data_IF_243696228453
#
_entry.id   IF_243696228453
#
_cell.length_a   1.000
_cell.length_b   1.000
_cell.length_c   1.000
_cell.angle_alpha   90.00
_cell.angle_beta   90.00
_cell.angle_gamma   90.00
#
_symmetry.space_group_name_H-M   'P 1'
#
loop_
_entity.id
_entity.type
_entity.pdbx_description
1 polymer ?
#
# COMPACT_ATOMS: atom_id res chain seq x y z
N UNK A 1 18.22 -8.80 27.13
CA UNK A 1 17.40 -7.62 27.25
C UNK A 1 16.42 -7.88 26.20
N UNK A 2 15.36 -8.04 27.06
CA UNK A 2 14.10 -8.10 25.98
C UNK A 2 13.27 -6.95 25.17
N UNK A 3 13.22 -7.23 23.41
CA UNK A 3 13.21 -5.80 22.89
C UNK A 3 11.82 -5.74 23.50
N UNK A 4 11.64 -4.03 23.65
CA UNK A 4 10.67 -3.16 23.52
C UNK A 4 9.25 -4.00 22.72
N UNK A 5 8.38 -4.43 23.40
CA UNK A 5 7.20 -4.08 22.56
C UNK A 5 6.40 -2.87 22.13
N UNK A 6 6.38 -3.07 20.36
CA UNK A 6 5.88 -1.61 19.54
C UNK A 6 4.51 -2.32 19.65
N UNK A 7 3.91 -0.62 19.29
CA UNK A 7 2.49 -0.83 18.83
C UNK A 7 2.77 0.07 17.46
N UNK A 8 2.70 -0.79 16.42
CA UNK A 8 2.77 -0.40 15.00
C UNK A 8 1.78 0.54 14.42
N UNK A 9 1.56 1.18 14.24
CA UNK A 9 -0.22 1.49 13.38
C UNK A 9 0.26 0.88 11.56
N UNK A 10 -1.30 0.01 11.52
CA UNK A 10 -0.86 -0.27 10.11
C UNK A 10 -1.81 0.57 9.11
N UNK A 11 -1.38 1.09 8.09
CA UNK A 11 -2.28 1.99 7.64
C UNK A 11 -3.07 1.29 5.85
N UNK A 12 -4.58 1.23 5.85
CA UNK A 12 -5.32 1.26 5.18
C UNK A 12 -5.42 2.57 4.47
N UNK A 13 -4.88 2.96 3.34
CA UNK A 13 -5.12 4.16 2.80
C UNK A 13 -5.54 3.51 0.63
N UNK A 14 -6.99 3.86 0.69
CA UNK A 14 -7.18 3.70 -0.42
C UNK A 14 -8.78 3.28 -0.09
N UNK A 15 -9.22 2.94 -1.61
CA UNK A 15 -10.36 1.81 -1.91
C UNK A 15 -9.74 0.42 -1.73
N UNK A 16 -10.70 0.13 -0.91
CA UNK A 16 -10.70 -1.43 -0.39
C UNK A 16 -11.64 -2.43 -1.29
N UNK A 17 -12.69 -1.43 -2.24
CA UNK A 17 -13.41 -2.41 -2.81
C UNK A 17 -12.93 -2.93 -4.21
N UNK A 18 -11.76 -2.42 -4.80
CA UNK A 18 -11.22 -2.09 -5.85
C UNK A 18 -9.81 -3.23 -5.84
N UNK A 19 -9.91 -4.35 -6.43
CA UNK A 19 -8.82 -5.01 -7.29
C UNK A 19 -7.88 -5.87 -6.13
N UNK A 20 -6.54 -6.53 -6.85
CA UNK A 20 -5.92 -7.23 -5.63
C UNK A 20 -5.16 -6.84 -4.80
N UNK A 21 -5.33 -5.17 -4.67
CA UNK A 21 -4.54 -4.40 -3.74
C UNK A 21 -4.77 -4.47 -2.24
N UNK A 22 -6.70 -4.81 -2.28
CA UNK A 22 -7.30 -4.90 -1.03
C UNK A 22 -6.43 -6.35 -0.48
N UNK A 23 -6.64 -7.64 -1.43
CA UNK A 23 -6.06 -9.14 -0.91
C UNK A 23 -5.03 -9.04 -0.47
N UNK A 24 -3.88 -8.13 -0.85
CA UNK A 24 -2.29 -7.97 -0.56
C UNK A 24 -2.10 -7.63 0.79
N UNK A 25 -3.23 -6.25 0.98
CA UNK A 25 -3.31 -6.04 2.57
C UNK A 25 -4.00 -6.65 3.50
N UNK A 26 -4.83 -7.37 3.18
CA UNK A 26 -5.26 -8.27 4.51
C UNK A 26 -4.54 -9.45 4.42
N UNK A 27 -4.46 -9.99 3.42
CA UNK A 27 -3.17 -11.21 3.76
C UNK A 27 -2.07 -10.94 4.28
N UNK A 28 -1.70 -9.60 4.44
CA UNK A 28 -0.14 -9.13 4.74
C UNK A 28 -0.22 -8.99 6.38
N UNK A 29 -1.89 -8.38 6.74
CA UNK A 29 -1.67 -8.08 8.08
C UNK A 29 -2.70 -8.95 8.73
N UNK A 30 -3.50 -10.09 8.01
CA UNK A 30 -3.22 -11.21 8.87
C UNK A 30 -2.11 -12.13 9.21
N UNK A 31 -1.08 -12.40 8.54
CA UNK A 31 0.05 -13.00 8.70
C UNK A 31 0.71 -12.49 10.10
N UNK A 32 0.89 -11.25 9.99
CA UNK A 32 1.63 -9.99 10.77
C UNK A 32 0.69 -10.14 12.57
N UNK A 33 -0.58 -10.34 12.00
CA UNK A 33 -1.17 -10.53 13.41
C UNK A 33 -0.69 -12.05 14.71
N UNK A 34 -0.34 -12.66 13.46
CA UNK A 34 -0.11 -14.58 14.39
C UNK A 34 1.32 -13.43 15.13
N UNK A 35 2.22 -12.68 14.61
CA UNK A 35 3.60 -12.42 15.46
C UNK A 35 2.62 -11.84 16.57
N UNK A 36 3.45 -12.43 17.82
CA UNK A 36 3.35 -11.75 19.20
C UNK A 36 4.46 -10.64 20.07
N UNK A 37 5.22 -10.72 19.62
CA UNK A 37 6.23 -9.30 19.79
C UNK A 37 5.94 -7.79 19.96
N UNK A 38 4.98 -7.71 18.48
CA UNK A 38 4.39 -6.34 18.80
C UNK A 38 2.81 -6.36 18.86
N UNK A 39 2.23 -5.45 18.67
CA UNK A 39 1.07 -4.75 18.65
C UNK A 39 0.56 -3.99 17.53
N UNK A 40 -0.22 -4.18 16.63
CA UNK A 40 -0.99 -4.14 15.29
C UNK A 40 -2.14 -3.22 15.64
N UNK A 41 -2.22 -2.06 15.12
CA UNK A 41 -3.33 -1.13 15.23
C UNK A 41 -3.56 -0.62 13.94
N UNK A 42 -4.87 -1.09 13.48
CA UNK A 42 -4.95 -1.03 12.07
C UNK A 42 -6.11 0.29 12.03
N UNK A 43 -5.86 1.12 11.05
CA UNK A 43 -6.37 2.53 10.64
C UNK A 43 -6.92 2.46 9.71
N UNK A 44 -8.34 2.76 8.93
CA UNK A 44 -8.51 3.16 7.79
C UNK A 44 -8.98 4.76 7.35
N UNK A 45 -9.37 4.88 6.17
CA UNK A 45 -9.24 6.63 6.11
C UNK A 45 -10.45 7.28 5.52
N UNK A 46 -11.00 6.07 4.89
CA UNK A 46 -12.21 5.83 3.82
C UNK A 46 -13.64 5.34 4.53
N UNK A 47 -14.53 6.15 4.61
CA UNK A 47 -15.45 5.43 5.48
C UNK A 47 -15.99 4.46 4.43
N UNK A 48 -16.70 3.16 5.32
CA UNK A 48 -17.24 2.12 4.79
C UNK A 48 -16.30 0.95 4.62
N UNK A 49 -15.03 1.32 4.75
CA UNK A 49 -13.59 0.11 4.85
C UNK A 49 -13.36 -0.47 6.19
N UNK A 50 -14.19 -0.03 7.37
CA UNK A 50 -13.85 -0.91 8.21
C UNK A 50 -15.25 -1.29 8.50
N UNK A 51 -16.21 -1.66 7.80
CA UNK A 51 -16.81 -2.97 7.51
C UNK A 51 -16.27 -3.93 6.73
N UNK A 52 -15.56 -3.64 5.92
CA UNK A 52 -15.16 -4.56 4.95
C UNK A 52 -14.38 -5.42 5.94
N UNK A 53 -13.54 -4.78 6.75
CA UNK A 53 -12.46 -5.16 7.10
C UNK A 53 -12.72 -6.05 8.46
N UNK A 54 -13.78 -5.83 9.18
CA UNK A 54 -14.18 -6.34 10.31
C UNK A 54 -15.27 -7.65 10.02
N UNK A 55 -15.27 -8.15 8.46
CA UNK A 55 -15.83 -8.73 7.71
C UNK A 55 -14.61 -10.20 7.83
N UNK A 56 -13.35 -9.77 8.22
CA UNK A 56 -12.14 -10.77 8.07
C UNK A 56 -11.92 -10.95 9.36
N UNK A 57 -12.26 -10.42 10.38
CA UNK A 57 -12.02 -10.38 11.74
C UNK A 57 -11.11 -9.41 12.18
N UNK A 58 -11.04 -8.36 11.27
CA UNK A 58 -10.12 -7.08 11.81
C UNK A 58 -10.27 -5.90 11.92
N UNK A 59 -10.05 -6.17 13.62
CA UNK A 59 -10.58 -4.55 14.11
C UNK A 59 -9.68 -3.48 13.78
N UNK A 60 -10.44 -2.14 13.44
CA UNK A 60 -9.93 -1.34 12.38
C UNK A 60 -10.64 0.34 13.01
N UNK A 61 -9.52 1.10 13.05
CA UNK A 61 -10.25 2.56 13.34
C UNK A 61 -10.13 3.62 12.50
N UNK A 62 -11.22 3.75 12.01
CA UNK A 62 -11.65 4.96 11.30
C UNK A 62 -11.10 6.26 11.57
N UNK A 63 -10.45 6.90 10.42
CA UNK A 63 -10.11 8.27 10.39
C UNK A 63 -10.90 8.91 9.73
N UNK A 64 -12.17 9.60 9.92
CA UNK A 64 -12.47 10.67 8.99
C UNK A 64 -11.57 11.49 8.57
N UNK A 65 -11.59 11.12 6.70
CA UNK A 65 -10.73 12.67 6.20
C UNK A 65 -12.16 13.77 5.91
N UNK A 66 -11.24 15.21 6.54
CA UNK A 66 -12.02 16.36 6.27
C UNK A 66 -11.13 17.18 4.84
N UNK A 67 -12.38 18.06 4.13
CA UNK A 67 -11.38 18.63 3.27
C UNK A 67 -9.94 19.60 3.33
N UNK A 68 -10.21 20.18 4.70
CA UNK A 68 -9.15 20.84 4.95
C UNK A 68 -7.66 20.08 5.44
N UNK A 69 -7.96 18.60 5.61
CA UNK A 69 -6.72 17.29 5.76
C UNK A 69 -6.37 17.28 4.25
N UNK A 70 -7.05 17.35 3.21
CA UNK A 70 -6.66 17.71 1.88
C UNK A 70 -5.98 18.78 0.98
N UNK A 71 -6.31 19.91 1.87
CA UNK A 71 -5.78 21.20 1.28
C UNK A 71 -4.02 20.79 2.00
N UNK A 72 -4.37 20.65 3.34
CA UNK A 72 -2.69 20.62 4.00
C UNK A 72 -1.66 19.40 3.18
N UNK A 73 -2.23 18.59 2.72
CA UNK A 73 -1.87 17.53 2.22
C UNK A 73 -0.83 18.06 1.04
N UNK A 74 -1.59 19.13 0.04
CA UNK A 74 -1.12 19.14 -1.19
C UNK A 74 -0.08 20.42 -0.70
N UNK A 75 -0.27 21.12 0.35
CA UNK A 75 1.00 22.19 1.03
C UNK A 75 2.39 21.69 0.91
N UNK A 76 2.21 19.73 1.98
CA UNK A 76 3.34 19.39 2.43
C UNK A 76 4.09 18.82 1.04
N UNK A 77 3.21 18.51 -0.46
CA UNK A 77 4.07 18.61 -1.35
C UNK A 77 5.31 19.37 -1.70
N UNK A 78 4.91 20.90 -1.03
CA UNK A 78 5.92 21.29 -1.52
C UNK A 78 7.45 21.26 -0.83
N UNK A 79 8.49 21.27 -0.90
CA UNK A 79 9.70 20.87 -0.31
C UNK A 79 9.76 21.94 0.41
N UNK A 80 9.76 23.30 0.37
CA UNK A 80 9.87 24.34 1.21
C UNK A 80 8.82 23.99 2.54
N UNK A 81 7.89 23.98 2.16
CA UNK A 81 6.49 24.25 3.50
C UNK A 81 6.87 23.31 4.46
N UNK A 82 7.55 21.56 3.57
CA UNK A 82 7.96 20.44 4.42
C UNK A 82 9.38 20.93 5.39
N UNK A 83 10.50 21.28 5.09
CA UNK A 83 11.06 22.06 5.28
C UNK A 83 10.72 22.40 6.55
N UNK A 84 10.35 23.72 6.44
CA UNK A 84 9.72 24.87 7.35
C UNK A 84 8.95 24.25 8.23
N UNK A 85 7.60 23.21 8.37
CA UNK A 85 7.03 21.90 8.87
C UNK A 85 7.68 21.21 9.83
N UNK A 86 9.09 20.69 9.25
CA UNK A 86 10.23 20.12 10.27
C UNK A 86 10.72 20.80 10.64
N UNK A 87 11.35 22.03 10.58
CA UNK A 87 12.01 23.12 11.45
C UNK A 87 11.43 23.48 12.65
N UNK A 88 9.93 23.45 12.39
CA UNK A 88 8.82 23.84 13.58
C UNK A 88 8.67 23.22 14.65
N UNK A 89 8.78 21.46 14.41
CA UNK A 89 8.00 20.46 14.95
C UNK A 89 7.03 20.71 14.75
N UNK A 90 6.15 21.05 13.51
CA UNK A 90 4.84 21.21 13.18
C UNK A 90 4.03 19.77 13.29
N UNK A 91 3.57 19.62 14.75
CA UNK A 91 2.92 17.63 14.39
C UNK A 91 1.65 18.02 13.42
N UNK A 92 1.63 16.77 12.51
CA UNK A 92 0.78 16.79 11.58
C UNK A 92 -0.77 16.56 12.12
N UNK A 93 -2.13 16.58 11.83
CA UNK A 93 -3.14 15.82 12.39
C UNK A 93 -2.99 14.02 12.22
N UNK A 94 -2.30 13.87 11.55
CA UNK A 94 -2.54 11.78 11.18
C UNK A 94 -1.42 11.66 13.05
N UNK A 95 -0.58 12.56 12.49
CA UNK A 95 1.00 12.36 14.11
C UNK A 95 -0.07 12.30 15.22
N UNK A 96 -1.28 13.81 15.62
CA UNK A 96 -1.95 13.60 16.71
C UNK A 96 -2.68 12.20 17.11
N UNK A 97 -3.01 12.20 16.09
CA UNK A 97 -4.28 10.88 15.97
C UNK A 97 -3.43 9.73 16.65
N UNK A 98 -2.00 9.31 15.98
CA UNK A 98 -1.14 8.17 16.59
C UNK A 98 -0.50 8.63 17.85
N UNK A 99 -0.57 9.62 18.15
CA UNK A 99 -0.11 9.63 19.26
C UNK A 99 -0.99 9.71 20.31
N UNK A 100 -2.38 9.46 19.91
CA UNK A 100 -3.68 8.90 21.01
C UNK A 100 -3.52 7.48 20.99
N UNK A 101 -2.83 6.56 20.28
CA UNK A 101 -2.64 5.40 20.00
C UNK A 101 -1.49 5.33 20.99
N UNK A 102 -0.51 5.91 21.31
CA UNK A 102 0.69 5.55 21.93
C UNK A 102 1.53 4.79 20.79
N UNK A 103 1.79 5.20 19.32
CA UNK A 103 2.31 4.65 18.61
C UNK A 103 3.43 4.97 18.09
N UNK A 104 4.29 3.63 18.12
CA UNK A 104 5.60 3.60 18.26
C UNK A 104 6.59 3.35 16.77
N UNK A 105 5.64 2.81 15.81
CA UNK A 105 6.23 3.00 14.30
C UNK A 105 4.58 2.54 13.27
N UNK A 106 4.92 3.32 12.24
CA UNK A 106 3.96 3.12 11.25
C UNK A 106 4.80 2.51 9.91
N UNK A 107 3.44 1.51 9.70
CA UNK A 107 3.36 0.23 8.88
C UNK A 107 2.60 0.67 7.22
N UNK A 108 3.14 1.61 6.14
CA UNK A 108 2.46 1.89 5.24
C UNK A 108 2.18 0.04 4.50
N UNK A 109 1.08 -0.33 4.38
CA UNK A 109 0.95 -1.42 3.43
C UNK A 109 0.48 -1.52 2.03
N UNK A 110 0.66 -0.05 1.77
CA UNK A 110 0.32 0.24 0.28
C UNK A 110 0.95 1.55 -0.07
N UNK A 111 1.41 1.53 -1.05
CA UNK A 111 2.04 2.81 -1.32
C UNK A 111 1.57 4.45 -0.96
N UNK A 112 1.38 4.34 -0.22
CA UNK A 112 0.40 5.67 0.66
C UNK A 112 0.62 7.16 0.46
N UNK A 113 0.30 7.74 -0.02
CA UNK A 113 0.67 9.61 -0.36
C UNK A 113 0.47 9.82 1.45
N UNK A 114 -0.04 9.20 2.28
CA UNK A 114 0.02 9.74 3.92
C UNK A 114 1.35 9.44 4.63
N UNK A 115 2.38 8.94 3.87
CA UNK A 115 3.84 8.91 4.03
C UNK A 115 4.19 10.06 4.14
N UNK A 116 3.76 11.50 3.03
CA UNK A 116 4.46 12.53 3.12
C UNK A 116 3.58 13.63 4.41
N UNK A 117 2.65 12.90 4.68
CA UNK A 117 2.22 13.73 5.68
C UNK A 117 2.88 13.84 6.99
N UNK A 118 4.07 12.34 7.09
CA UNK A 118 4.49 12.34 8.67
C UNK A 118 5.98 12.85 8.72
N UNK A 119 6.33 13.51 9.69
CA UNK A 119 7.18 15.01 9.91
C UNK A 119 8.22 13.60 10.83
N UNK A 120 7.81 13.48 12.21
CA UNK A 120 8.16 12.78 13.08
C UNK A 120 8.55 11.87 13.33
N UNK A 121 7.61 10.95 13.01
CA UNK A 121 7.59 9.11 12.96
C UNK A 121 8.84 8.33 12.11
N UNK A 122 9.05 7.45 12.42
CA UNK A 122 9.90 6.25 11.65
C UNK A 122 8.45 5.95 11.01
N UNK A 123 8.80 5.01 10.00
CA UNK A 123 7.79 4.65 9.03
C UNK A 123 8.45 3.57 8.59
N UNK A 124 7.26 2.66 8.26
CA UNK A 124 8.09 1.14 6.94
C UNK A 124 6.94 2.15 5.75
N UNK A 125 7.76 1.82 4.61
CA UNK A 125 7.28 2.12 2.98
C UNK A 125 7.37 0.89 2.46
N UNK A 126 5.74 0.64 1.60
CA UNK A 126 6.18 -0.66 0.68
C UNK A 126 6.03 0.47 -0.98
N UNK A 127 6.55 -0.38 -1.91
CA UNK A 127 6.08 0.02 -3.18
C UNK A 127 5.52 -1.19 -3.75
N UNK A 128 4.94 -1.13 -4.68
CA UNK A 128 4.13 -2.68 -5.10
C UNK A 128 4.93 -2.73 -6.83
N UNK A 129 5.12 -1.47 -7.29
CA UNK A 129 5.58 -1.88 -8.97
C UNK A 129 6.31 -0.35 -9.37
N UNK A 130 7.14 -0.27 -10.21
CA UNK A 130 7.52 0.45 -10.81
C UNK A 130 7.32 0.70 -12.17
N UNK A 131 6.40 0.43 -12.42
CA UNK A 131 5.76 0.26 -13.50
C UNK A 131 5.71 1.24 -14.57
N UNK A 132 5.48 2.75 -13.83
CA UNK A 132 5.57 3.94 -14.35
C UNK A 132 7.06 4.83 -14.88
N UNK A 133 7.82 4.03 -14.55
CA UNK A 133 9.48 4.51 -14.93
C UNK A 133 9.30 2.78 -15.95
N UNK A 134 9.42 2.30 -15.61
CA UNK A 134 9.66 0.93 -16.74
C UNK A 134 8.75 0.61 -17.86
N UNK A 135 7.31 1.17 -18.11
CA UNK A 135 7.09 1.35 -19.32
C UNK A 135 6.23 2.50 -19.42
N UNK A 136 6.78 4.18 -19.11
CA UNK A 136 5.82 4.88 -19.10
C UNK A 136 5.00 5.20 -20.81
N UNK A 137 4.76 4.43 -21.28
CA UNK A 137 4.23 4.52 -22.62
C UNK A 137 2.19 3.92 -22.16
N UNK A 138 2.63 3.43 -21.68
CA UNK A 138 1.44 2.70 -21.06
C UNK A 138 0.19 3.99 -20.52
N UNK A 139 -1.25 4.24 -20.59
CA UNK A 139 -2.14 5.26 -20.76
C UNK A 139 -2.30 5.05 -18.94
N UNK A 140 -2.46 4.02 -18.56
CA UNK A 140 -2.54 3.79 -17.07
C UNK A 140 -1.56 4.17 -16.07
N UNK A 141 -0.27 4.24 -16.69
CA UNK A 141 0.69 5.17 -15.44
C UNK A 141 1.66 6.13 -16.19
N UNK A 142 0.32 6.98 -17.09
CA UNK A 142 0.86 8.30 -17.27
C UNK A 142 -0.06 9.21 -17.68
N UNK A 143 -1.54 8.75 -17.57
CA UNK A 143 -2.25 9.55 -17.46
C UNK A 143 -2.61 10.78 -16.31
N UNK A 144 -3.35 12.04 -16.59
CA UNK A 144 -3.66 12.61 -15.19
C UNK A 144 -2.57 12.84 -14.34
N UNK A 145 -1.00 12.96 -14.68
CA UNK A 145 -0.10 13.03 -13.79
C UNK A 145 0.12 11.72 -12.87
N UNK A 146 -0.27 10.60 -13.30
CA UNK A 146 0.39 9.40 -12.43
C UNK A 146 1.47 9.60 -12.78
N UNK A 147 2.52 9.20 -13.58
CA UNK A 147 3.85 9.28 -13.27
C UNK A 147 4.20 9.94 -12.41
N UNK A 148 4.01 11.73 -12.08
CA UNK A 148 4.36 12.59 -11.62
C UNK A 148 4.09 12.40 -10.22
N UNK A 149 2.55 12.05 -9.93
CA UNK A 149 2.53 11.71 -8.54
C UNK A 149 3.03 10.47 -7.61
N UNK A 150 3.19 9.55 -8.25
CA UNK A 150 4.50 8.60 -8.15
C UNK A 150 5.58 8.89 -7.80
N UNK A 151 6.49 9.58 -8.49
CA UNK A 151 7.52 9.99 -8.60
C UNK A 151 7.74 10.41 -7.18
N UNK A 152 6.99 11.97 -6.76
CA UNK A 152 6.78 12.49 -6.10
C UNK A 152 6.85 12.06 -4.61
N UNK A 153 6.23 10.87 -4.57
CA UNK A 153 5.84 10.12 -3.73
C UNK A 153 6.67 9.01 -3.25
N UNK A 154 7.21 8.52 -4.12
CA UNK A 154 8.30 7.45 -4.23
C UNK A 154 9.37 7.81 -3.63
N UNK A 155 10.09 9.37 -4.64
CA UNK A 155 11.43 9.69 -3.96
C UNK A 155 11.85 10.30 -2.85
N UNK A 156 10.04 11.00 -2.19
CA UNK A 156 10.42 11.35 -0.62
C UNK A 156 9.88 10.41 -0.04
N UNK A 157 9.22 9.72 0.20
CA UNK A 157 8.83 8.49 1.00
C UNK A 157 10.09 7.11 1.35
N UNK A 158 10.31 6.80 0.43
CA UNK A 158 11.74 5.67 0.70
C UNK A 158 12.83 6.78 1.04
N UNK A 159 13.12 7.54 0.36
CA UNK A 159 14.23 8.47 1.50
C UNK A 159 14.38 8.84 3.12
N UNK A 160 12.65 8.38 3.50
CA UNK A 160 12.62 8.79 4.67
C UNK A 160 12.29 7.79 5.74
N UNK A 161 12.02 6.70 4.95
CA UNK A 161 11.16 5.26 5.42
C UNK A 161 12.40 4.58 5.75
N UNK A 162 12.35 4.35 7.30
CA UNK A 162 13.24 3.15 7.66
C UNK A 162 13.54 2.19 7.07
N UNK A 163 12.40 1.44 6.59
CA UNK A 163 13.04 0.39 5.66
C UNK A 163 11.78 0.15 4.57
N UNK A 164 12.29 -0.27 3.50
CA UNK A 164 11.48 0.04 2.02
C UNK A 164 11.07 -1.57 1.80
N UNK A 165 9.62 -1.75 1.82
CA UNK A 165 9.49 -3.15 1.09
C UNK A 165 9.13 -2.83 -0.51
N UNK A 166 9.08 -3.90 -1.12
CA UNK A 166 9.12 -4.41 -2.75
C UNK A 166 8.71 -5.89 -2.46
N UNK A 167 7.84 -5.72 -3.55
CA UNK A 167 7.00 -7.26 -4.02
C UNK A 167 7.72 -8.17 -4.34
N UNK A 168 9.40 -7.99 -4.39
CA UNK A 168 10.06 -9.10 -5.59
C UNK A 168 11.79 -7.95 -5.31
N UNK A 169 12.88 -9.26 -5.57
CA UNK A 169 13.97 -8.90 -5.82
C UNK A 169 14.31 -8.12 -6.94
N UNK A 170 13.69 -8.19 -7.96
CA UNK A 170 13.93 -7.29 -9.33
C UNK A 170 13.42 -5.47 -8.72
N UNK A 171 11.83 -5.81 -8.10
CA UNK A 171 11.43 -4.68 -7.79
C UNK A 171 12.29 -3.84 -6.37
N UNK A 172 13.13 -5.13 -5.68
CA UNK A 172 14.27 -4.33 -4.17
C UNK A 172 15.39 -3.57 -5.43
N UNK A 173 15.89 -4.31 -6.76
CA UNK A 173 16.79 -3.80 -7.36
C UNK A 173 16.92 -2.49 -8.18
N UNK A 174 15.87 -2.48 -8.45
CA UNK A 174 14.89 -1.28 -9.45
C UNK A 174 14.63 -0.30 -8.20
N UNK A 175 14.17 -0.35 -7.16
CA UNK A 175 13.86 0.77 -5.84
C UNK A 175 15.80 1.43 -5.56
N UNK A 176 16.24 0.76 -5.43
CA UNK A 176 17.92 0.95 -4.55
C UNK A 176 18.32 1.54 -6.03
N UNK A 177 18.35 1.42 -7.30
CA UNK A 177 19.10 1.62 -8.73
C UNK A 177 18.44 3.04 -8.67
N UNK A 178 17.00 3.46 -9.11
CA UNK A 178 16.52 4.26 -9.22
C UNK A 178 16.47 5.54 -8.22
N UNK A 179 15.64 5.56 -7.13
CA UNK A 179 16.02 6.18 -5.38
C UNK A 179 17.27 6.83 -4.61
N UNK A 180 18.39 5.78 -5.20
CA UNK A 180 19.45 5.77 -4.63
C UNK A 180 19.64 5.78 -3.14
N UNK A 181 19.01 4.37 -2.81
CA UNK A 181 18.16 3.21 -1.78
C UNK A 181 19.66 3.16 -0.99
N UNK A 182 19.68 3.07 0.17
CA UNK A 182 20.89 1.93 1.13
C UNK A 182 20.41 0.31 1.07
N UNK A 183 20.87 -0.55 0.15
CA UNK A 183 20.57 -1.81 0.07
C UNK A 183 20.01 -2.39 1.21
N UNK A 184 20.60 -1.96 2.23
CA UNK A 184 20.46 -2.68 3.78
C UNK A 184 18.78 -2.60 4.25
N UNK A 185 18.39 -1.04 4.09
CA UNK A 185 16.87 -0.78 4.16
C UNK A 185 16.03 -1.29 3.22
N UNK A 186 16.26 -1.84 2.30
CA UNK A 186 15.57 -2.21 1.13
C UNK A 186 15.11 -4.12 0.90
N UNK A 187 14.20 -4.73 1.54
CA UNK A 187 13.92 -5.74 1.45
C UNK A 187 12.45 -6.39 0.42
N UNK A 188 13.06 -7.52 -0.08
CA UNK A 188 11.83 -7.94 -0.98
C UNK A 188 11.26 -9.04 -0.35
N UNK A 189 9.58 -8.99 -0.26
CA UNK A 189 9.14 -9.73 0.12
C UNK A 189 7.57 -9.91 -0.69
N UNK A 190 7.80 -11.07 -1.71
CA UNK A 190 6.60 -11.39 -1.93
C UNK A 190 5.21 -11.68 -1.38
N UNK A 191 4.12 -11.06 -2.56
CA UNK A 191 2.64 -11.49 -2.11
C UNK A 191 2.70 -12.67 -1.42
N UNK A 192 1.72 -12.80 -0.54
CA UNK A 192 0.62 -13.61 0.49
C UNK A 192 -0.15 -14.28 -0.56
N UNK A 193 -0.33 -15.13 -1.08
CA UNK A 193 -1.61 -15.67 -1.15
C UNK A 193 -3.06 -14.76 -0.89
N UNK A 194 -3.92 -15.16 -1.47
CA UNK A 194 -5.47 -14.10 -0.60
C UNK A 194 -5.96 -15.18 0.13
N UNK A 195 -6.36 -14.29 1.52
CA UNK A 195 -6.83 -15.17 2.51
C UNK A 195 -8.57 -15.76 2.22
N UNK A 196 -8.84 -15.46 1.62
CA UNK A 196 -10.33 -16.18 0.74
C UNK A 196 -9.65 -17.11 -0.01
N UNK A 197 -8.87 -17.77 -0.39
CA UNK A 197 -8.39 -19.07 -0.82
C UNK A 197 -8.90 -20.34 0.14
N UNK A 198 -10.00 -20.34 0.55
CA UNK A 198 -10.59 -21.29 1.66
C UNK A 198 -11.20 -22.16 0.78
N UNK A 199 -10.66 -23.60 0.80
CA UNK A 199 -11.36 -24.60 -0.04
C UNK A 199 -12.72 -24.64 0.15
N UNK A 200 -13.45 -24.07 -0.89
CA UNK A 200 -14.71 -23.74 -1.32
C UNK A 200 -15.01 -25.36 -1.81
N UNK A 201 -16.03 -26.00 -1.76
CA UNK A 201 -16.13 -26.96 -2.50
C UNK A 201 -16.03 -26.47 -3.83
N UNK A 202 -15.51 -27.66 -4.39
CA UNK A 202 -15.57 -27.05 -5.58
C UNK A 202 -16.46 -27.32 -6.72
N UNK A 203 -16.84 -26.28 -7.10
CA UNK A 203 -17.81 -26.31 -7.99
C UNK A 203 -17.48 -26.51 -9.78
N UNK A 204 -18.26 -27.32 -10.29
CA UNK A 204 -17.35 -27.53 -11.99
C UNK A 204 -18.06 -26.31 -12.63
N UNK A 205 -16.73 -25.74 -13.00
CA UNK A 205 -16.92 -23.83 -13.77
C UNK A 205 -17.44 -24.43 -15.19
N UNK A 206 -17.09 -25.35 -15.75
CA UNK A 206 -17.71 -26.10 -16.78
C UNK A 206 -19.22 -26.11 -17.14
N UNK A 207 -19.61 -26.82 -15.88
CA UNK A 207 -21.00 -26.89 -15.59
C UNK A 207 -22.12 -26.07 -15.24
N UNK A 208 -21.47 -24.99 -14.43
CA UNK A 208 -22.18 -23.76 -13.90
C UNK A 208 -22.39 -22.78 -15.16
N UNK A 209 -21.87 -22.75 -16.16
CA UNK A 209 -21.57 -21.89 -16.96
C UNK A 209 -21.95 -22.00 -17.97
N UNK A 210 -22.22 -23.76 -18.64
CA UNK A 210 -22.19 -24.24 -19.37
C UNK A 210 -21.17 -24.35 -20.81
N UNK A 211 -19.89 -24.30 -20.25
CA UNK A 211 -18.58 -24.22 -21.01
C UNK A 211 -18.19 -25.69 -21.98
N UNK A 212 -18.43 -25.66 -23.09
CA UNK A 212 -17.82 -26.78 -23.94
C UNK A 212 -16.33 -26.70 -24.32
N UNK A 213 -15.48 -28.09 -23.37
CA UNK A 213 -14.39 -27.52 -24.03
C UNK A 213 -13.26 -27.14 -23.37
N UNK A 214 -12.45 -26.64 -23.71
CA UNK A 214 -11.09 -26.33 -23.28
C UNK A 214 -11.36 -24.81 -23.24
N UNK A 215 -10.79 -23.78 -22.07
CA UNK A 215 -11.23 -22.75 -22.29
C UNK A 215 -9.51 -22.18 -21.63
N UNK A 216 -9.23 -20.55 -21.38
CA UNK A 216 -8.56 -19.56 -20.88
C UNK A 216 -9.04 -19.08 -19.73
N UNK A 217 -8.95 -18.87 -18.69
CA UNK A 217 -9.29 -17.72 -17.58
C UNK A 217 -8.28 -16.88 -17.40
N UNK A 218 -8.42 -15.53 -17.66
CA UNK A 218 -7.51 -14.03 -17.45
C UNK A 218 -8.31 -13.35 -16.74
N UNK A 219 -8.03 -13.37 -15.46
CA UNK A 219 -8.76 -12.18 -14.76
C UNK A 219 -8.07 -11.38 -14.36
N UNK A 220 -7.70 -10.23 -15.75
CA UNK A 220 -7.21 -9.00 -15.41
C UNK A 220 -8.12 -7.96 -15.68
N UNK A 221 -8.03 -6.78 -14.87
CA UNK A 221 -8.52 -5.32 -15.64
C UNK A 221 -8.07 -4.87 -17.02
N UNK A 222 -8.87 -4.53 -17.88
CA UNK A 222 -8.63 -4.21 -19.27
C UNK A 222 -7.51 -2.86 -19.41
N UNK A 223 -6.70 -2.86 -18.82
CA UNK A 223 -5.79 -1.99 -18.98
C UNK A 223 -4.22 -2.24 -19.97
N UNK A 224 -4.34 -1.31 -20.78
CA UNK A 224 -3.19 -1.51 -21.75
C UNK A 224 -1.71 -2.47 -21.92
N UNK A 225 -1.56 -2.39 -20.58
CA UNK A 225 -0.49 -3.47 -20.71
C UNK A 225 -0.47 -4.60 -20.27
N UNK A 226 -2.16 -5.49 -19.85
CA UNK A 226 -2.37 -7.20 -19.37
C UNK A 226 -2.72 -7.33 -20.68
N UNK A 227 -2.56 -6.48 -21.88
CA UNK A 227 -2.75 -7.27 -23.62
C UNK A 227 -3.54 -8.07 -23.65
N UNK A 228 -4.89 -7.82 -23.57
CA UNK A 228 -5.91 -8.77 -23.51
C UNK A 228 -6.36 -9.02 -25.17
N UNK A 229 -6.00 -8.11 -25.88
CA UNK A 229 -5.83 -8.72 -27.31
C UNK A 229 -5.30 -9.83 -27.64
N UNK A 230 -3.76 -9.33 -27.57
CA UNK A 230 -3.20 -10.77 -27.23
C UNK A 230 -3.42 -12.50 -27.46
N UNK A 231 -4.36 -12.54 -26.09
CA UNK A 231 -4.90 -13.69 -25.75
C UNK A 231 -6.48 -13.89 -26.61
N UNK A 232 -6.86 -12.98 -26.99
CA UNK A 232 -8.11 -13.07 -28.00
C UNK A 232 -7.29 -13.35 -29.31
N UNK A 233 -6.45 -12.77 -30.08
CA UNK A 233 -5.76 -13.11 -31.47
C UNK A 233 -4.93 -14.01 -31.44
N UNK A 234 -5.07 -15.14 -30.41
CA UNK A 234 -4.05 -16.03 -30.38
C UNK A 234 -4.85 -18.00 -30.15
#
# INVERSE_FOLDING_TARGET
MGSKKLNIACIFDGDLHSGGGFQIQVSNITELRKEKEHNFVMFVFKEGNEKLLNDFGLEVICIKENLFNKGYRFTMRNEWFFRFSKRFNLITKLEKILDRYNIDLIFFLFPSSLALDVVSYNYIFTIWDLCHRDFPEFPEVNFHREFERREILYARATKKAMAVITDSELGRQNAIKRYGLDEKRVFAVSFLPSVNMKETNFVDIKDKYNIDGDYIYYPAQFWSHKNHVYIVDS
#
